data_IF_060516077868
#
_entry.id   IF_060516077868
#
_cell.length_a   1.000
_cell.length_b   1.000
_cell.length_c   1.000
_cell.angle_alpha   90.00
_cell.angle_beta   90.00
_cell.angle_gamma   90.00
#
_symmetry.space_group_name_H-M   'P 1'
#
loop_
_entity.id
_entity.type
_entity.pdbx_description
1 polymer ?
#
# COMPACT_ATOMS: atom_id res chain seq x y z
N UNK A 1 -14.51 10.83 6.94
CA UNK A 1 -13.66 11.35 5.93
C UNK A 1 -12.63 11.20 5.56
N UNK A 2 -11.96 10.62 6.50
CA UNK A 2 -10.19 10.34 6.48
C UNK A 2 -10.56 8.62 5.84
N UNK A 3 -11.09 7.57 6.38
CA UNK A 3 -11.40 6.23 5.80
C UNK A 3 -11.63 6.01 4.85
N UNK A 4 -12.70 6.89 4.28
CA UNK A 4 -12.89 7.22 3.00
C UNK A 4 -12.09 7.92 1.98
N UNK A 5 -11.00 8.58 2.16
CA UNK A 5 -9.79 9.16 1.59
C UNK A 5 -8.79 7.90 1.82
N UNK A 6 -8.51 7.31 2.22
CA UNK A 6 -7.66 6.38 2.51
C UNK A 6 -8.18 4.97 1.76
N UNK A 7 -9.48 4.71 1.57
CA UNK A 7 -9.94 3.51 0.74
C UNK A 7 -9.77 3.70 -0.96
N UNK A 8 -10.19 5.36 -1.19
CA UNK A 8 -9.68 5.66 -2.50
C UNK A 8 -8.41 5.75 -2.74
N UNK A 9 -7.28 6.46 -1.96
CA UNK A 9 -5.90 6.10 -1.85
C UNK A 9 -5.39 4.77 -2.16
N UNK A 10 -6.00 3.59 -1.48
CA UNK A 10 -5.62 1.87 -1.86
C UNK A 10 -6.30 2.03 -3.47
N UNK A 11 -7.21 1.69 -3.38
CA UNK A 11 -8.34 2.16 -4.90
C UNK A 11 -6.91 2.00 -5.88
N UNK A 12 -6.43 3.40 -5.50
CA UNK A 12 -5.42 4.33 -6.64
C UNK A 12 -4.25 3.07 -6.62
N UNK A 13 -3.27 3.11 -5.28
CA UNK A 13 -2.56 1.75 -5.22
C UNK A 13 -2.63 0.77 -6.20
N UNK A 14 -4.18 0.27 -5.98
CA UNK A 14 -4.33 -1.14 -6.47
C UNK A 14 -4.10 -1.07 -8.16
N UNK A 15 -4.91 0.41 -8.61
CA UNK A 15 -4.65 0.35 -10.45
C UNK A 15 -3.28 1.09 -10.63
N UNK A 16 -2.59 1.78 -9.80
CA UNK A 16 -0.70 2.03 -9.87
C UNK A 16 -0.54 0.55 -9.72
N UNK A 17 0.32 0.16 -8.99
CA UNK A 17 0.68 -1.17 -9.03
C UNK A 17 0.54 -2.21 -10.26
N UNK A 18 -0.69 -2.75 -9.95
CA UNK A 18 -1.12 -3.54 -11.46
C UNK A 18 -0.74 -2.99 -13.06
N UNK A 19 -0.69 -1.40 -12.96
CA UNK A 19 -0.54 -1.31 -14.23
C UNK A 19 1.20 -0.82 -14.73
N UNK A 20 1.92 -0.13 -13.24
CA UNK A 20 3.39 -0.51 -13.27
C UNK A 20 3.94 -1.66 -13.86
N UNK A 21 3.63 -2.66 -12.90
CA UNK A 21 3.35 -4.07 -12.85
C UNK A 21 3.30 -4.75 -14.26
N UNK A 22 2.33 -4.67 -14.79
CA UNK A 22 1.91 -5.45 -16.09
C UNK A 22 2.65 -4.99 -17.26
N UNK A 23 3.24 -3.01 -17.09
CA UNK A 23 4.42 -2.93 -18.38
C UNK A 23 5.59 -3.76 -18.39
N UNK A 24 6.05 -4.51 -17.17
CA UNK A 24 7.04 -5.38 -17.10
C UNK A 24 6.46 -6.91 -17.26
N UNK A 25 5.36 -7.54 -17.15
CA UNK A 25 4.87 -8.62 -17.62
C UNK A 25 4.91 -9.18 -16.40
N UNK A 26 5.02 -8.55 -15.05
CA UNK A 26 4.75 -9.06 -14.20
C UNK A 26 5.97 -10.51 -13.97
N UNK A 27 7.08 -10.24 -14.42
CA UNK A 27 7.98 -10.96 -14.52
C UNK A 27 8.83 -11.56 -12.91
N UNK A 28 8.31 -11.31 -11.53
CA UNK A 28 8.45 -11.78 -10.54
C UNK A 28 7.25 -12.25 -9.52
N UNK A 29 7.13 -13.07 -9.30
CA UNK A 29 5.59 -13.57 -8.42
C UNK A 29 5.30 -12.29 -7.51
N UNK A 30 6.55 -12.07 -6.82
CA UNK A 30 6.46 -10.84 -5.69
C UNK A 30 5.86 -9.72 -5.93
N UNK A 31 5.88 -9.19 -7.60
CA UNK A 31 5.23 -8.28 -8.05
C UNK A 31 3.30 -8.28 -7.69
N UNK A 32 2.66 -9.26 -7.74
CA UNK A 32 1.79 -9.73 -7.29
C UNK A 32 1.55 -8.97 -5.98
N UNK A 33 2.23 -8.86 -4.77
CA UNK A 33 2.15 -8.59 -3.71
C UNK A 33 1.15 -7.14 -3.79
N UNK A 34 2.05 -6.63 -3.65
CA UNK A 34 1.12 -4.85 -3.28
C UNK A 34 -0.08 -4.85 -4.39
N UNK A 35 -0.24 -5.24 -5.79
CA UNK A 35 -1.43 -5.94 -6.17
C UNK A 35 -2.66 -6.28 -5.27
N UNK A 36 -2.46 -7.50 -4.63
CA UNK A 36 -3.62 -7.89 -3.65
C UNK A 36 -3.60 -7.49 -2.97
N UNK A 37 -2.73 -6.72 -1.82
CA UNK A 37 -2.46 -6.02 -0.31
C UNK A 37 -3.17 -4.55 -0.85
N UNK A 38 -3.45 -3.95 -1.59
CA UNK A 38 -3.81 -3.09 -2.36
C UNK A 38 -5.87 -3.02 -2.23
N UNK A 39 -5.63 -4.05 -3.12
CA UNK A 39 -7.07 -4.34 -3.26
C UNK A 39 -7.80 -5.00 -1.64
N UNK A 40 -7.06 -5.95 -1.16
CA UNK A 40 -7.57 -6.08 0.24
C UNK A 40 -7.92 -4.82 1.42
N UNK A 41 -6.83 -3.77 0.96
CA UNK A 41 -6.98 -2.67 2.27
C UNK A 41 -8.46 -2.13 1.76
N UNK A 42 -8.40 -1.95 0.16
CA UNK A 42 -9.24 -1.07 -0.02
C UNK A 42 -11.16 -2.08 0.41
N UNK A 43 -10.87 -3.11 0.22
CA UNK A 43 -12.07 -3.79 0.83
C UNK A 43 -12.27 -4.03 1.96
N UNK A 44 -11.23 -3.61 3.13
CA UNK A 44 -11.45 -3.48 4.59
C UNK A 44 -11.29 -2.31 5.22
N UNK A 45 -11.66 -1.29 4.41
CA UNK A 45 -11.37 0.14 4.67
C UNK A 45 -12.77 0.58 4.26
N UNK A 46 -13.34 -0.29 2.90
CA UNK A 46 -14.91 -0.28 2.70
C UNK A 46 -15.76 -0.60 3.94
N UNK A 47 -15.64 -1.37 4.36
CA UNK A 47 -16.42 -2.47 5.29
C UNK A 47 -16.25 -1.63 6.85
N UNK A 48 -15.27 -1.43 7.09
CA UNK A 48 -14.78 -0.19 8.10
C UNK A 48 -15.74 0.99 8.05
N UNK A 49 -16.06 1.23 6.75
CA UNK A 49 -17.37 2.62 6.79
C UNK A 49 -18.66 2.33 6.69
N UNK A 50 -18.95 0.98 7.03
CA UNK A 50 -20.15 0.44 7.70
C UNK A 50 -20.39 0.61 8.73
N UNK A 51 -21.62 1.21 9.21
CA UNK A 51 -22.43 0.89 10.81
C UNK A 51 -22.02 -0.28 11.45
N UNK A 52 -22.13 -1.19 11.47
CA UNK A 52 -22.01 -2.40 11.83
C UNK A 52 -21.10 -2.84 11.87
N UNK A 53 -19.78 -2.10 11.56
CA UNK A 53 -18.42 -2.42 12.17
C UNK A 53 -18.18 -2.80 13.30
N UNK A 54 -17.84 -4.15 14.01
CA UNK A 54 -17.96 -4.11 15.10
C UNK A 54 -16.34 -3.98 15.92
N UNK A 55 -15.94 -3.91 17.34
CA UNK A 55 -14.21 -4.06 17.27
C UNK A 55 -13.12 -4.43 17.41
N UNK A 56 -13.77 -6.21 16.67
CA UNK A 56 -12.88 -7.15 16.35
C UNK A 56 -12.47 -6.79 15.39
N UNK A 57 -13.36 -6.39 14.23
CA UNK A 57 -13.45 -5.93 12.98
C UNK A 57 -12.59 -4.84 13.08
N UNK A 58 -12.49 -3.57 13.67
CA UNK A 58 -11.62 -2.65 13.62
C UNK A 58 -10.45 -2.46 14.32
N UNK A 59 -10.53 -3.47 15.13
CA UNK A 59 -9.02 -4.18 15.34
C UNK A 59 -7.82 -4.75 14.13
N UNK A 60 -8.69 -5.89 13.40
CA UNK A 60 -8.24 -6.44 12.46
C UNK A 60 -7.74 -5.76 11.64
N UNK A 61 -8.90 -4.54 11.10
CA UNK A 61 -8.71 -3.84 10.16
C UNK A 61 -7.03 -2.75 9.86
N UNK A 62 -7.33 -2.44 11.53
CA UNK A 62 -5.65 -1.71 12.31
C UNK A 62 -4.38 -2.95 11.99
N UNK A 63 -4.65 -4.48 12.08
CA UNK A 63 -3.85 -5.43 11.67
C UNK A 63 -3.52 -5.12 10.01
N UNK A 64 -4.60 -5.05 9.39
CA UNK A 64 -4.44 -5.26 8.13
C UNK A 64 -3.11 -3.99 7.71
N UNK A 65 -3.56 -2.94 7.80
CA UNK A 65 -3.00 -1.19 7.57
C UNK A 65 -1.34 -1.57 7.94
N UNK A 66 -1.41 -2.08 9.06
CA UNK A 66 0.09 -2.42 10.07
C UNK A 66 0.79 -3.33 8.83
N UNK A 67 0.13 -4.57 7.97
CA UNK A 67 0.61 -5.12 7.32
C UNK A 67 0.92 -4.49 5.83
N UNK A 68 0.35 -3.45 5.36
CA UNK A 68 0.44 -2.55 4.52
C UNK A 68 1.83 -1.67 4.91
N UNK A 69 1.94 -0.83 5.79
CA UNK A 69 3.52 -0.14 6.30
C UNK A 69 4.82 -0.98 5.49
N UNK A 70 4.58 -2.48 6.09
CA UNK A 70 5.36 -3.31 5.93
C UNK A 70 5.65 -3.96 4.64
N UNK A 71 4.18 -4.10 3.67
CA UNK A 71 5.02 -4.62 2.25
C UNK A 71 5.24 -2.93 1.46
N UNK A 72 4.86 -1.52 1.74
CA UNK A 72 5.33 -0.59 1.13
C UNK A 72 6.89 -0.26 1.64
N UNK A 73 7.40 -0.48 2.87
CA UNK A 73 8.92 -0.68 3.27
C UNK A 73 9.68 -1.91 2.52
N UNK A 74 8.81 -2.93 2.21
CA UNK A 74 9.69 -4.09 1.40
C UNK A 74 9.89 -3.74 0.02
N UNK A 75 8.56 -3.38 -0.35
CA UNK A 75 8.55 -2.85 -1.78
C UNK A 75 9.80 -1.47 -2.20
N UNK A 76 9.77 -0.70 -1.20
CA UNK A 76 10.95 0.53 -1.22
C UNK A 76 11.86 0.10 -1.57
N UNK A 77 12.46 -0.83 -0.49
CA UNK A 77 14.03 -1.74 -0.22
C UNK A 77 14.16 -2.56 -1.67
N UNK A 78 12.99 -3.46 -2.35
CA UNK A 78 13.37 -3.99 -3.44
C UNK A 78 13.78 -3.34 -4.71
N UNK A 79 12.94 -2.04 -4.66
CA UNK A 79 13.01 -0.94 -6.03
C UNK A 79 14.39 -0.19 -5.82
N UNK A 80 14.89 -0.05 -4.92
CA UNK A 80 16.53 0.24 -4.08
C UNK A 80 17.45 -0.33 -4.36
N UNK A 81 16.90 -1.70 -4.61
CA UNK A 81 17.85 -2.99 -4.45
C UNK A 81 17.97 -2.94 -6.35
N UNK A 82 16.97 -3.21 -6.90
CA UNK A 82 16.50 -3.35 -8.46
C UNK A 82 17.54 -2.25 -8.95
N UNK A 83 17.33 -1.04 -8.59
CA UNK A 83 18.00 -0.16 -9.45
C UNK A 83 19.70 0.25 -8.95
N UNK A 84 19.87 -0.24 -8.16
CA UNK A 84 21.63 -0.57 -7.62
C UNK A 84 22.22 -1.34 -8.42
N UNK A 85 21.00 -2.66 -8.85
CA UNK A 85 21.86 -4.02 -9.72
C UNK A 85 21.77 -3.37 -11.01
N UNK A 86 21.17 -2.60 -11.81
CA UNK A 86 20.86 -2.34 -12.75
C UNK A 86 22.03 -1.90 -14.11
N UNK A 87 21.82 -2.21 -15.12
CA UNK A 87 23.08 -2.31 -15.83
C UNK A 87 23.20 -0.74 -15.91
N UNK A 88 22.83 -0.01 -15.62
CA UNK A 88 23.15 1.23 -16.12
C UNK A 88 24.02 2.05 -15.50
N UNK A 89 25.30 2.56 -16.01
CA UNK A 89 26.93 3.48 -15.84
C UNK A 89 26.26 4.30 -14.55
N UNK A 90 25.80 5.28 -14.16
CA UNK A 90 25.42 6.26 -13.76
C UNK A 90 24.39 5.80 -12.44
N UNK A 91 24.61 6.42 -10.93
CA UNK A 91 23.56 6.95 -10.09
C UNK A 91 22.80 7.37 -10.35
N UNK A 92 22.51 8.61 -11.04
CA UNK A 92 21.37 9.29 -11.50
C UNK A 92 20.67 8.47 -12.22
N UNK A 93 21.15 7.75 -12.88
CA UNK A 93 19.87 7.09 -14.14
C UNK A 93 19.61 6.00 -13.70
N UNK A 94 20.34 5.24 -12.81
CA UNK A 94 19.43 4.35 -11.86
C UNK A 94 17.91 4.30 -11.40
N UNK A 95 18.15 5.91 -10.61
CA UNK A 95 17.53 6.22 -10.23
C UNK A 95 16.55 7.10 -10.82
N UNK A 96 16.59 7.49 -11.70
CA UNK A 96 15.74 8.17 -12.69
C UNK A 96 14.70 7.38 -13.33
N UNK A 97 15.52 6.64 -14.35
CA UNK A 97 14.71 5.42 -15.36
C UNK A 97 14.27 4.16 -14.50
N UNK A 98 15.30 3.98 -13.57
CA UNK A 98 14.84 2.51 -13.18
C UNK A 98 13.64 2.59 -12.51
N UNK A 99 13.23 1.65 -11.23
CA UNK A 99 12.12 1.17 -10.58
C UNK A 99 11.68 2.30 -10.21
N UNK A 100 10.40 2.60 -9.67
CA UNK A 100 9.86 4.23 -9.09
C UNK A 100 10.16 3.76 -7.48
N UNK A 101 11.29 4.46 -7.05
CA UNK A 101 11.57 3.84 -5.71
C UNK A 101 10.67 4.38 -4.48
N UNK A 102 10.15 5.45 -4.18
CA UNK A 102 8.89 6.03 -3.67
C UNK A 102 7.97 5.76 -3.74
N UNK A 103 7.29 5.20 -4.90
CA UNK A 103 5.89 4.29 -4.87
C UNK A 103 5.49 3.77 -4.76
N UNK A 104 6.15 2.33 -3.55
CA UNK A 104 5.83 1.46 -2.87
C UNK A 104 5.66 2.69 -1.28
N UNK A 105 6.01 3.60 -1.23
CA UNK A 105 6.06 4.23 -0.16
C UNK A 105 4.51 4.83 0.30
N UNK A 106 3.94 5.05 -0.70
CA UNK A 106 2.59 5.23 -0.56
C UNK A 106 1.34 4.51 0.06
N UNK A 107 1.92 3.17 0.17
CA UNK A 107 1.29 1.88 1.14
C UNK A 107 1.43 2.54 2.63
N UNK A 108 2.88 3.03 2.77
CA UNK A 108 3.07 2.89 3.93
C UNK A 108 2.06 4.43 4.36
N UNK A 109 2.39 5.83 3.79
CA UNK A 109 1.54 6.91 4.15
C UNK A 109 0.08 6.81 4.35
N UNK A 110 -0.52 6.21 3.51
CA UNK A 110 -2.23 5.96 3.54
C UNK A 110 -2.42 5.03 4.73
N UNK A 111 -1.63 3.72 4.69
CA UNK A 111 -1.60 3.15 5.70
C UNK A 111 -1.95 3.70 7.32
N UNK A 112 -0.99 4.56 7.56
CA UNK A 112 -0.80 5.31 8.76
C UNK A 112 -1.98 6.19 8.67
N UNK A 113 -2.39 7.20 7.59
CA UNK A 113 -3.81 7.86 7.25
C UNK A 113 -4.89 7.13 8.00
N UNK A 114 -4.84 5.85 7.61
CA UNK A 114 -6.01 4.76 7.57
C UNK A 114 -6.20 4.26 9.44
N UNK A 115 -5.02 4.21 9.94
CA UNK A 115 -4.57 3.45 11.29
C UNK A 115 -5.12 4.64 11.98
N UNK A 116 -5.08 6.21 11.89
CA UNK A 116 -5.37 7.12 12.73
C UNK A 116 -7.09 6.83 12.80
N UNK A 117 -7.85 7.29 11.82
CA UNK A 117 -8.95 7.11 11.13
C UNK A 117 -9.48 5.94 12.18
N UNK A 118 -9.15 4.78 11.92
CA UNK A 118 -9.73 3.14 12.70
C UNK A 118 -9.26 3.59 14.09
N UNK A 119 -8.81 3.84 14.55
CA UNK A 119 -8.28 4.23 15.77
C UNK A 119 -9.09 5.15 16.00
N UNK A 120 -9.74 6.21 15.76
CA UNK A 120 -10.19 7.21 16.23
C UNK A 120 -11.62 6.59 16.31
N UNK A 121 -12.21 5.69 15.34
CA UNK A 121 -13.85 4.93 15.05
C UNK A 121 -13.45 4.07 16.69
N UNK A 122 -12.64 3.06 16.76
CA UNK A 122 -12.63 2.40 17.96
C UNK A 122 -12.67 3.20 19.26
N UNK A 123 -11.77 4.28 19.88
CA UNK A 123 -12.29 4.65 20.65
C UNK A 123 -13.53 5.11 20.47
N UNK A 124 -14.51 5.37 19.46
CA UNK A 124 -15.85 6.41 19.65
C UNK A 124 -16.61 5.17 19.84
N UNK A 125 -16.26 3.63 19.94
CA UNK A 125 -17.37 2.76 20.15
C UNK A 125 -17.62 2.34 21.85
N UNK A 126 -18.75 2.29 22.39
CA UNK A 126 -18.94 2.44 23.65
C UNK A 126 -18.37 1.11 24.25
#
# INVERSE_FOLDING_TARGET
MVLSLAAAGFFGNFILALCDHEQNGFFNAGEWIPVFMAALATGVLLKSLQEDSDRKFLQLAIGTMSLQIAVGVMGFLWHCYANLNSPMDDLYQKFIYGAPVFAPLLFCDIAMLAILGLYDQLQSQP
#
